data_IF_169459538195
#
_entry.id   IF_169459538195
#
_cell.length_a   1.000
_cell.length_b   1.000
_cell.length_c   1.000
_cell.angle_alpha   90.00
_cell.angle_beta   90.00
_cell.angle_gamma   90.00
#
_symmetry.space_group_name_H-M   'P 1'
#
loop_
_entity.id
_entity.type
_entity.pdbx_description
1 polymer ?
#
# COMPACT_ATOMS: atom_id res chain seq x y z
N UNK A 1 -4.25 -2.50 -5.49
CA UNK A 1 -5.37 -3.01 -5.00
C UNK A 1 -5.96 -3.84 -5.93
N UNK A 2 -7.23 -4.93 -5.73
CA UNK A 2 -7.93 -5.14 -6.31
C UNK A 2 -8.98 -4.36 -6.96
N UNK A 3 -9.43 -4.26 -8.28
CA UNK A 3 -10.39 -3.23 -8.83
C UNK A 3 -11.65 -3.54 -8.85
N UNK A 4 -11.71 -4.66 -8.20
CA UNK A 4 -13.09 -5.85 -8.18
C UNK A 4 -13.99 -5.38 -7.02
N UNK A 5 -15.01 -5.19 -6.89
CA UNK A 5 -16.19 -5.23 -6.16
C UNK A 5 -16.16 -6.19 -4.25
N UNK A 6 -15.75 -7.15 -5.29
CA UNK A 6 -15.82 -8.37 -4.52
C UNK A 6 -14.96 -8.79 -3.37
N UNK A 7 -13.72 -7.98 -3.98
CA UNK A 7 -12.00 -8.19 -2.91
C UNK A 7 -12.16 -6.62 -1.39
N UNK A 8 -12.93 -6.56 -1.65
CA UNK A 8 -13.41 -5.56 -0.10
C UNK A 8 -12.49 -5.95 1.29
N UNK A 9 -12.54 -7.48 1.30
CA UNK A 9 -11.52 -7.48 2.55
C UNK A 9 -10.05 -7.58 2.29
N UNK A 10 -9.61 -8.04 1.48
CA UNK A 10 -7.87 -8.44 0.66
C UNK A 10 -7.44 -6.88 0.61
N UNK A 11 -8.42 -5.56 0.28
CA UNK A 11 -8.14 -4.54 -0.30
C UNK A 11 -8.29 -3.87 1.12
N UNK A 12 -9.03 -4.01 2.63
CA UNK A 12 -8.83 -3.89 3.62
C UNK A 12 -7.31 -4.14 4.51
N UNK A 13 -7.38 -5.37 4.52
CA UNK A 13 -5.93 -5.73 4.86
C UNK A 13 -4.67 -5.30 4.38
N UNK A 14 -4.93 -5.11 3.23
CA UNK A 14 -3.57 -4.37 2.72
C UNK A 14 -3.35 -3.00 3.08
N UNK A 15 -4.66 -2.44 3.12
CA UNK A 15 -4.49 -1.07 3.40
C UNK A 15 -4.40 -0.63 5.15
N UNK A 16 -4.59 -2.07 5.98
CA UNK A 16 -4.37 -1.74 7.29
C UNK A 16 -3.05 -2.17 7.58
N UNK A 17 -1.73 -2.22 6.30
CA UNK A 17 -0.58 -2.04 6.50
C UNK A 17 0.30 -1.10 6.09
N UNK A 18 -0.67 -0.12 5.77
CA UNK A 18 -0.02 1.38 4.96
C UNK A 18 0.01 2.27 5.78
N UNK A 19 0.64 3.32 5.29
CA UNK A 19 1.09 4.48 6.26
C UNK A 19 0.04 5.43 5.35
N UNK A 20 -0.29 6.01 4.01
CA UNK A 20 -0.39 6.50 2.99
C UNK A 20 -1.30 5.84 2.10
N UNK A 21 -1.78 6.15 0.86
CA UNK A 21 -2.65 5.99 -0.07
C UNK A 21 -2.78 6.86 -1.06
N UNK A 22 -2.49 6.42 -2.69
CA UNK A 22 -2.36 7.22 -3.60
C UNK A 22 -3.73 6.60 -4.36
N UNK A 23 -4.59 8.44 -4.56
CA UNK A 23 -5.69 7.73 -5.43
C UNK A 23 -5.33 8.25 -6.91
N UNK A 24 -5.22 7.08 -7.66
CA UNK A 24 -4.72 7.37 -8.77
C UNK A 24 -5.91 7.34 -9.56
N UNK A 25 -6.36 7.94 -10.13
CA UNK A 25 -7.68 8.36 -11.11
C UNK A 25 -7.32 8.98 -12.57
N UNK A 26 -8.42 7.58 -13.19
CA UNK A 26 -8.17 8.59 -14.99
C UNK A 26 -8.47 9.40 -15.74
N UNK A 27 -7.89 10.13 -15.92
CA UNK A 27 -7.86 11.64 -16.67
C UNK A 27 -8.71 11.71 -17.46
N UNK A 28 -9.88 10.59 -18.09
CA UNK A 28 -10.46 10.66 -19.20
C UNK A 28 -12.15 10.04 -18.51
N UNK A 29 -11.86 8.92 -17.58
CA UNK A 29 -13.02 8.39 -17.27
C UNK A 29 -13.54 9.10 -15.60
N UNK A 30 -12.36 9.94 -15.01
CA UNK A 30 -12.62 10.00 -13.69
C UNK A 30 -13.13 9.25 -12.85
N UNK A 31 -13.98 9.80 -11.56
CA UNK A 31 -14.50 8.79 -10.45
C UNK A 31 -15.04 7.84 -10.85
N UNK A 32 -15.05 6.84 -10.87
CA UNK A 32 -15.60 5.32 -11.06
C UNK A 32 -16.27 4.72 -9.49
N UNK A 33 -17.39 4.05 -9.33
CA UNK A 33 -17.99 3.90 -8.07
C UNK A 33 -16.87 2.56 -7.23
N UNK A 34 -16.00 1.89 -7.90
CA UNK A 34 -15.15 1.53 -7.22
C UNK A 34 -14.29 2.34 -6.23
N UNK A 35 -13.51 3.45 -7.49
CA UNK A 35 -12.89 4.04 -7.08
C UNK A 35 -13.36 4.56 -5.68
N UNK A 36 -14.79 5.60 -5.35
CA UNK A 36 -15.20 5.54 -4.15
C UNK A 36 -15.13 4.86 -3.39
N UNK A 37 -15.45 3.65 -3.17
CA UNK A 37 -15.53 2.40 -2.33
C UNK A 37 -14.02 2.09 -1.51
N UNK A 38 -13.04 2.31 -2.78
CA UNK A 38 -11.84 2.09 -2.23
C UNK A 38 -11.05 3.02 -1.42
N UNK A 39 -11.36 4.62 -1.79
CA UNK A 39 -11.26 5.66 -1.15
C UNK A 39 -11.75 5.62 0.28
N UNK A 40 -12.77 5.33 0.61
CA UNK A 40 -13.54 5.15 1.55
C UNK A 40 -12.74 3.98 2.20
N UNK A 41 -12.63 3.20 2.26
CA UNK A 41 -11.96 2.01 3.11
C UNK A 41 -10.52 2.51 2.93
N UNK A 42 -9.73 3.38 2.75
CA UNK A 42 -8.53 3.76 3.17
C UNK A 42 -8.80 4.63 4.06
N UNK A 43 -9.83 5.57 4.22
CA UNK A 43 -9.94 6.81 5.17
C UNK A 43 -10.80 6.32 6.38
N UNK A 44 -11.35 5.28 6.12
CA UNK A 44 -11.84 4.40 7.90
C UNK A 44 -10.59 3.11 8.20
N UNK A 45 -9.45 3.46 7.51
CA UNK A 45 -8.21 3.03 8.22
C UNK A 45 -7.45 4.32 8.72
N UNK A 46 -7.70 5.52 8.54
CA UNK A 46 -7.19 6.88 9.09
C UNK A 46 -5.80 6.82 8.53
N UNK A 47 -6.04 6.62 6.76
CA UNK A 47 -4.93 6.85 5.48
C UNK A 47 -4.72 7.81 5.34
N UNK A 48 -3.86 8.54 5.20
CA UNK A 48 -3.54 9.97 4.29
C UNK A 48 -3.58 9.51 2.72
N UNK A 49 -4.46 9.94 2.19
CA UNK A 49 -4.89 9.60 0.68
C UNK A 49 -4.48 11.10 -0.08
N UNK A 50 -3.80 11.00 -1.38
CA UNK A 50 -3.17 11.61 -2.33
C UNK A 50 -3.68 11.29 -3.24
N UNK A 51 -4.54 12.42 -3.97
CA UNK A 51 -4.51 11.87 -6.09
C UNK A 51 -3.46 12.18 -6.29
N UNK A 52 -3.62 11.80 -7.71
CA UNK A 52 -3.14 11.22 -8.86
C UNK A 52 -3.85 11.64 -9.87
N UNK A 53 -3.77 11.87 -11.30
CA UNK A 53 -4.03 12.13 -12.61
C UNK A 53 -3.40 11.46 -13.37
N UNK A 54 -3.76 10.40 -13.90
CA UNK A 54 -3.20 9.09 -14.85
C UNK A 54 -3.77 9.45 -16.11
N UNK A 55 -2.92 8.92 -16.97
CA UNK A 55 -3.35 8.59 -18.30
C UNK A 55 -3.34 9.76 -19.27
N UNK A 56 -2.73 11.07 -18.68
CA UNK A 56 -2.78 12.68 -19.04
C UNK A 56 -2.58 12.94 -20.82
N UNK A 57 -1.54 11.51 -21.17
CA UNK A 57 -1.08 11.53 -22.98
C UNK A 57 -2.73 11.11 -23.48
N UNK A 58 -3.99 10.77 -23.52
CA UNK A 58 -4.83 10.16 -23.92
C UNK A 58 -5.82 11.58 -24.56
N UNK A 59 -5.96 11.31 -25.99
CA UNK A 59 -6.59 12.58 -26.38
C UNK A 59 -7.76 13.28 -25.66
N UNK A 60 -8.81 12.57 -25.23
CA UNK A 60 -9.81 12.33 -24.21
C UNK A 60 -9.45 12.95 -22.76
N UNK A 61 -8.51 13.11 -22.11
CA UNK A 61 -7.75 13.28 -21.26
C UNK A 61 -8.27 14.58 -20.66
N UNK A 62 -9.28 15.13 -19.68
CA UNK A 62 -9.91 16.10 -19.15
C UNK A 62 -9.20 16.01 -17.93
N UNK A 63 -7.68 16.90 -17.47
CA UNK A 63 -7.73 16.80 -15.96
C UNK A 63 -8.24 17.53 -14.57
N UNK A 64 -8.51 18.98 -15.67
CA UNK A 64 -8.91 19.70 -14.58
C UNK A 64 -10.26 19.54 -14.37
N UNK A 65 -11.09 19.04 -15.01
CA UNK A 65 -12.83 17.95 -14.57
C UNK A 65 -12.38 17.22 -13.74
N UNK A 66 -11.83 16.57 -13.89
CA UNK A 66 -11.37 15.29 -12.55
C UNK A 66 -11.36 15.91 -11.62
N UNK A 67 -9.93 16.54 -11.54
CA UNK A 67 -10.02 17.45 -9.99
C UNK A 67 -11.10 17.99 -9.47
N UNK A 68 -11.70 19.11 -10.13
CA UNK A 68 -13.01 19.58 -9.96
C UNK A 68 -13.82 18.30 -9.25
N UNK A 69 -13.67 17.12 -10.06
CA UNK A 69 -14.43 16.19 -9.52
C UNK A 69 -14.54 15.50 -8.38
N UNK A 70 -13.06 15.34 -7.93
CA UNK A 70 -12.30 14.36 -7.08
C UNK A 70 -12.82 15.10 -5.55
N UNK A 71 -12.72 16.97 -6.06
CA UNK A 71 -12.93 18.12 -4.92
C UNK A 71 -14.42 17.71 -4.66
N UNK A 72 -15.33 17.90 -5.60
CA UNK A 72 -16.60 18.20 -5.31
C UNK A 72 -17.37 16.68 -4.39
N UNK A 73 -16.97 15.20 -4.67
CA UNK A 73 -17.39 13.94 -4.56
C UNK A 73 -16.68 13.90 -3.69
N UNK A 74 -15.34 14.07 -3.19
CA UNK A 74 -14.80 13.08 -2.10
C UNK A 74 -14.22 14.26 -1.04
N UNK A 75 -13.88 15.37 -1.48
CA UNK A 75 -13.78 16.15 -0.67
C UNK A 75 -12.04 16.37 -0.16
N UNK A 76 -11.29 15.85 -1.04
CA UNK A 76 -9.44 15.95 -1.19
C UNK A 76 -9.68 16.93 -1.92
N UNK A 77 -8.49 17.45 -1.54
CA UNK A 77 -7.76 18.41 -2.35
C UNK A 77 -6.60 18.00 -3.41
N UNK A 78 -7.08 18.32 -4.29
CA UNK A 78 -6.78 17.59 -5.59
C UNK A 78 -5.79 18.70 -6.63
N UNK A 79 -6.07 20.02 -6.55
CA UNK A 79 -5.11 21.24 -7.48
C UNK A 79 -3.85 20.79 -7.66
N UNK A 80 -2.98 20.75 -6.50
CA UNK A 80 -1.60 20.16 -6.71
C UNK A 80 -1.41 18.23 -7.09
N UNK A 81 -2.60 17.66 -7.20
CA UNK A 81 -2.27 16.72 -7.61
C UNK A 81 -1.29 16.38 -9.06
N UNK A 82 -0.48 15.86 -9.04
CA UNK A 82 0.50 14.98 -10.46
C UNK A 82 -0.28 14.53 -11.53
N UNK A 83 -0.21 15.06 -11.95
CA UNK A 83 -1.03 15.07 -13.65
C UNK A 83 0.56 13.91 -14.20
N UNK A 84 0.27 12.92 -14.55
CA UNK A 84 1.00 11.63 -15.13
C UNK A 84 0.35 10.80 -16.18
N UNK A 85 1.53 10.56 -17.20
CA UNK A 85 1.10 9.48 -17.60
C UNK A 85 2.07 8.35 -17.58
N UNK A 86 1.77 7.09 -16.45
CA UNK A 86 2.55 5.85 -16.22
C UNK A 86 2.86 5.32 -17.26
N UNK A 87 2.02 5.48 -18.39
CA UNK A 87 2.97 4.37 -19.66
C UNK A 87 3.91 5.16 -20.55
N UNK A 88 3.99 6.94 -20.63
CA UNK A 88 5.17 7.45 -21.40
C UNK A 88 6.62 7.89 -20.10
N UNK A 89 6.16 7.55 -18.93
CA UNK A 89 6.93 8.09 -17.43
C UNK A 89 6.64 9.02 -17.14
N UNK A 90 5.69 10.20 -17.97
CA UNK A 90 5.91 11.83 -17.39
C UNK A 90 5.53 12.06 -16.14
N UNK A 91 5.90 13.01 -15.81
CA UNK A 91 6.18 13.39 -13.97
C UNK A 91 5.95 12.32 -12.94
N UNK A 92 6.25 10.98 -13.50
CA UNK A 92 5.83 9.91 -12.66
C UNK A 92 6.94 10.19 -11.23
N UNK A 93 8.32 10.65 -11.68
CA UNK A 93 8.83 11.63 -10.55
C UNK A 93 8.72 12.33 -9.33
N UNK A 94 7.54 12.94 -9.58
CA UNK A 94 6.64 14.30 -8.87
C UNK A 94 6.07 13.06 -7.87
N UNK A 95 5.72 12.31 -8.48
CA UNK A 95 4.73 11.13 -7.23
C UNK A 95 5.69 10.98 -6.09
N UNK A 96 6.85 9.98 -6.67
CA UNK A 96 7.49 9.76 -5.65
C UNK A 96 7.98 10.56 -4.80
N UNK A 97 8.45 11.89 -5.41
CA UNK A 97 8.65 12.89 -4.66
C UNK A 97 7.67 13.53 -3.62
N UNK A 98 6.06 13.57 -4.10
CA UNK A 98 4.95 13.58 -2.93
C UNK A 98 5.01 12.49 -2.09
N UNK A 99 5.22 11.73 -2.42
CA UNK A 99 5.34 10.10 -0.94
C UNK A 99 5.85 10.43 -0.28
N UNK A 100 7.38 11.11 -0.68
CA UNK A 100 8.26 11.19 0.41
C UNK A 100 8.03 12.46 1.35
N UNK A 101 7.36 12.97 0.64
CA UNK A 101 7.45 14.31 1.23
C UNK A 101 6.02 14.07 2.75
N UNK A 102 5.16 13.68 1.98
CA UNK A 102 3.61 13.82 2.24
C UNK A 102 3.21 12.33 2.92
N UNK A 103 3.94 11.45 2.63
CA UNK A 103 3.43 10.13 3.59
C UNK A 103 4.39 9.97 5.36
N UNK A 104 4.33 9.71 6.10
CA UNK A 104 5.14 9.38 7.53
C UNK A 104 6.41 8.58 7.27
N UNK A 105 7.30 8.28 7.70
CA UNK A 105 8.19 7.30 7.51
C UNK A 105 7.38 6.41 8.51
N UNK A 106 7.68 4.69 8.34
CA UNK A 106 7.24 4.09 9.56
C UNK A 106 7.43 4.05 10.68
N UNK A 107 6.45 4.27 11.76
CA UNK A 107 7.47 4.21 13.11
C UNK A 107 7.55 2.62 13.72
N UNK A 108 8.06 2.89 14.71
CA UNK A 108 8.17 1.26 15.41
C UNK A 108 9.47 1.38 15.79
N UNK A 109 10.12 0.82 17.38
CA UNK A 109 10.81 0.55 18.09
C UNK A 109 11.41 -0.91 17.63
N UNK A 110 12.64 -0.70 17.12
CA UNK A 110 13.08 -2.26 16.77
C UNK A 110 13.98 -3.35 18.50
N UNK A 111 13.98 -2.22 19.12
CA UNK A 111 14.33 -3.07 20.65
C UNK A 111 13.16 -3.51 21.29
N UNK A 112 12.00 -3.06 21.22
CA UNK A 112 10.72 -3.59 21.28
C UNK A 112 10.54 -4.94 21.36
N UNK A 113 9.57 -5.89 21.96
CA UNK A 113 8.75 -7.61 21.78
C UNK A 113 8.60 -7.44 20.03
N UNK A 114 8.88 -8.14 19.65
CA UNK A 114 8.05 -8.45 18.03
C UNK A 114 6.71 -8.11 18.37
N UNK A 115 5.94 -7.17 17.24
CA UNK A 115 4.77 -7.24 16.67
C UNK A 115 4.73 -7.24 15.26
N UNK A 116 3.93 -8.40 14.64
CA UNK A 116 3.80 -8.00 13.11
C UNK A 116 2.31 -8.51 12.62
N UNK A 117 1.52 -7.35 11.75
CA UNK A 117 0.36 -7.02 11.17
C UNK A 117 0.43 -8.29 9.95
N UNK A 118 0.26 -9.38 9.84
CA UNK A 118 -0.02 -10.30 8.86
C UNK A 118 -1.09 -9.74 8.24
N UNK A 119 -1.06 -9.61 6.29
CA UNK A 119 -1.83 -8.86 5.97
C UNK A 119 -1.82 -9.88 4.51
N UNK A 120 -0.97 -10.96 4.15
CA UNK A 120 -1.34 -12.10 3.28
C UNK A 120 -0.76 -13.37 3.20
N UNK A 121 -0.49 -14.56 2.51
CA UNK A 121 -0.17 -15.76 3.24
C UNK A 121 -0.49 -16.53 1.58
N UNK A 122 0.30 -17.16 1.12
CA UNK A 122 0.62 -18.15 0.20
C UNK A 122 1.54 -19.24 0.82
N UNK A 123 0.97 -20.25 0.19
CA UNK A 123 1.25 -21.48 0.45
C UNK A 123 2.71 -21.83 -0.79
N UNK A 124 3.86 -21.86 -0.51
CA UNK A 124 4.47 -22.53 -1.69
C UNK A 124 5.15 -24.49 -1.31
N UNK A 125 5.03 -25.26 -2.11
CA UNK A 125 5.59 -26.06 -2.36
C UNK A 125 6.75 -27.02 -1.69
N UNK A 126 7.60 -25.77 -1.82
CA UNK A 126 9.23 -25.85 -1.29
C UNK A 126 9.52 -25.21 -0.33
N UNK A 127 8.72 -23.94 -0.17
CA UNK A 127 9.21 -23.21 1.18
C UNK A 127 8.13 -23.39 2.56
N UNK A 128 6.93 -23.83 1.80
CA UNK A 128 5.84 -24.02 2.91
C UNK A 128 4.91 -22.78 2.61
N UNK A 129 4.84 -22.24 3.97
CA UNK A 129 3.81 -21.21 4.22
C UNK A 129 4.68 -19.79 4.17
N UNK A 130 4.88 -19.21 3.29
CA UNK A 130 5.10 -17.60 2.83
C UNK A 130 4.43 -16.83 3.56
N UNK A 131 4.27 -16.08 4.55
CA UNK A 131 3.78 -14.70 5.21
C UNK A 131 4.21 -13.69 4.84
N UNK A 132 2.72 -12.52 3.97
CA UNK A 132 3.08 -11.33 4.01
C UNK A 132 3.08 -10.41 5.50
N UNK A 133 4.07 -9.58 5.34
CA UNK A 133 3.74 -9.08 6.99
C UNK A 133 4.68 -8.09 7.13
N UNK A 134 3.35 -6.94 7.98
CA UNK A 134 4.34 -5.58 8.09
C UNK A 134 5.12 -5.72 9.63
N UNK A 135 6.33 -5.79 9.91
CA UNK A 135 6.46 -5.34 11.19
C UNK A 135 6.25 -4.12 11.76
N UNK A 136 5.70 -3.89 12.98
CA UNK A 136 5.14 -2.79 13.61
C UNK A 136 5.97 -2.07 15.14
N UNK A 137 6.56 -3.36 15.78
CA UNK A 137 7.86 -3.71 16.40
C UNK A 137 8.64 -4.44 16.91
N UNK A 138 9.61 -4.30 17.51
CA UNK A 138 10.71 -5.06 17.43
C UNK A 138 11.33 -5.39 16.19
N UNK A 139 12.33 -6.79 15.82
CA UNK A 139 12.81 -7.64 14.88
C UNK A 139 12.42 -8.77 14.88
N UNK A 140 12.45 -9.31 13.45
CA UNK A 140 12.06 -11.06 13.31
C UNK A 140 13.66 -11.41 12.78
N UNK A 141 14.18 -12.12 12.28
CA UNK A 141 15.19 -13.30 11.69
C UNK A 141 15.00 -14.59 11.49
N UNK A 142 15.76 -15.23 11.02
CA UNK A 142 15.96 -16.48 10.58
C UNK A 142 16.02 -17.59 12.69
N UNK A 143 15.33 -18.06 12.65
CA UNK A 143 14.65 -18.66 14.06
C UNK A 143 14.60 -18.25 15.28
N UNK A 144 13.85 -17.18 14.67
CA UNK A 144 13.20 -16.11 15.80
C UNK A 144 11.37 -17.18 15.89
N UNK A 145 11.81 -17.45 17.48
CA UNK A 145 10.03 -17.82 17.74
C UNK A 145 9.15 -16.76 17.79
N UNK A 146 7.88 -17.00 16.69
CA UNK A 146 6.87 -16.65 16.41
C UNK A 146 5.96 -17.26 17.78
N UNK A 147 4.69 -16.23 17.86
CA UNK A 147 3.24 -16.88 18.36
C UNK A 147 2.27 -16.02 17.56
N UNK A 148 1.89 -17.06 17.19
CA UNK A 148 0.30 -16.29 16.86
C UNK A 148 -0.82 -16.28 17.44
N UNK A 149 -1.08 -14.76 16.96
CA UNK A 149 -1.95 -14.26 18.55
C UNK A 149 -3.31 -14.73 18.61
N UNK A 150 -3.86 -14.83 17.04
CA UNK A 150 -5.43 -15.53 16.81
C UNK A 150 -5.21 -17.08 17.60
N UNK A 151 -4.29 -17.83 16.97
CA UNK A 151 -4.54 -19.32 17.76
C UNK A 151 -3.60 -19.17 19.12
N UNK A 152 -2.66 -18.76 19.20
CA UNK A 152 -1.46 -19.04 20.11
C UNK A 152 -0.76 -20.12 19.53
N UNK A 153 -0.49 -20.95 18.45
CA UNK A 153 0.45 -21.52 17.42
C UNK A 153 1.94 -20.78 17.88
N UNK A 154 2.58 -21.94 17.89
CA UNK A 154 4.09 -21.19 17.86
C UNK A 154 4.77 -22.27 17.07
N UNK A 155 5.79 -20.95 16.07
CA UNK A 155 6.39 -21.63 14.98
C UNK A 155 7.98 -20.58 14.94
N UNK A 156 8.85 -21.36 14.56
CA UNK A 156 9.99 -20.95 14.24
C UNK A 156 10.36 -20.16 12.61
N UNK A 157 10.63 -19.00 12.82
CA UNK A 157 10.90 -18.29 11.35
C UNK A 157 12.19 -19.21 10.55
N UNK A 158 11.67 -19.85 9.02
CA UNK A 158 12.79 -20.16 8.33
C UNK A 158 13.73 -19.62 7.78
N UNK A 159 13.27 -18.35 7.23
CA UNK A 159 13.42 -17.36 6.24
C UNK A 159 12.86 -16.24 6.43
N UNK A 160 13.77 -14.79 6.61
CA UNK A 160 13.00 -13.64 6.59
C UNK A 160 13.59 -12.86 5.10
N UNK A 161 12.87 -11.74 4.54
CA UNK A 161 13.22 -11.12 3.71
C UNK A 161 12.13 -9.85 2.88
N UNK A 162 12.30 -9.58 1.73
CA UNK A 162 11.79 -8.27 1.50
C UNK A 162 10.90 -8.37 -0.04
N UNK A 163 9.80 -7.61 -0.51
CA UNK A 163 9.43 -7.78 -1.75
C UNK A 163 10.00 -6.79 -2.50
N UNK A 164 11.33 -6.63 -3.40
CA UNK A 164 11.87 -6.52 -4.32
C UNK A 164 11.21 -6.24 -5.88
N UNK A 165 11.77 -5.46 -6.99
CA UNK A 165 11.65 -5.48 -8.25
C UNK A 165 10.99 -6.74 -8.49
N UNK A 166 10.29 -7.27 -9.09
CA UNK A 166 9.58 -8.82 -9.72
C UNK A 166 10.26 -10.09 -8.84
N UNK A 167 10.69 -10.13 -7.72
CA UNK A 167 11.01 -10.89 -6.70
C UNK A 167 11.35 -10.90 -5.46
N UNK A 168 11.69 -12.00 -4.66
CA UNK A 168 11.55 -12.02 -3.02
C UNK A 168 13.23 -12.06 -2.96
N UNK A 169 13.21 -10.83 -1.95
CA UNK A 169 15.20 -11.12 -1.81
C UNK A 169 14.95 -11.42 -0.30
N UNK A 170 16.04 -12.62 0.25
CA UNK A 170 16.24 -12.73 1.59
C UNK A 170 17.01 -11.11 1.84
N UNK A 171 16.99 -11.24 3.46
CA UNK A 171 17.61 -10.61 3.93
C UNK A 171 18.22 -11.63 5.77
N UNK A 172 18.66 -10.82 6.50
CA UNK A 172 19.39 -11.21 7.53
C UNK A 172 18.07 -10.97 8.87
N UNK A 173 17.87 -9.63 8.70
CA UNK A 173 16.29 -9.53 9.79
C UNK A 173 15.40 -8.10 9.18
N UNK A 174 14.17 -8.40 9.62
CA UNK A 174 13.38 -7.42 9.64
C UNK A 174 13.20 -6.67 10.73
N UNK A 175 13.02 -5.39 10.39
CA UNK A 175 12.71 -4.29 11.61
C UNK A 175 11.42 -3.32 11.01
N UNK A 176 10.88 -2.10 12.31
CA UNK A 176 9.43 -1.85 11.69
C UNK A 176 10.19 -0.52 10.32
N UNK A 177 11.61 -0.13 10.21
CA UNK A 177 12.10 0.39 9.48
C UNK A 177 12.16 -0.04 8.35
N UNK A 178 11.53 -1.50 7.73
CA UNK A 178 11.36 -2.00 6.12
C UNK A 178 10.27 -2.48 5.81
#
# INVERSE_FOLDING_TARGET
TPGHVDFNYEVSRSLAACDGALLVVDASQGIEAQTLANVYLALDHDLDVFPVINKVDLPSAEPDRVIAEIEDVIGLEAQDAPRISAKTGLNVDEVLEQIVQKIPAPEGDPTEPLKALIFDSVYDAYRGVIISCRVMEGSVKKGTRIRMMATGAVEEVVEVGYFGAGRLIPCDELSPEW
#
